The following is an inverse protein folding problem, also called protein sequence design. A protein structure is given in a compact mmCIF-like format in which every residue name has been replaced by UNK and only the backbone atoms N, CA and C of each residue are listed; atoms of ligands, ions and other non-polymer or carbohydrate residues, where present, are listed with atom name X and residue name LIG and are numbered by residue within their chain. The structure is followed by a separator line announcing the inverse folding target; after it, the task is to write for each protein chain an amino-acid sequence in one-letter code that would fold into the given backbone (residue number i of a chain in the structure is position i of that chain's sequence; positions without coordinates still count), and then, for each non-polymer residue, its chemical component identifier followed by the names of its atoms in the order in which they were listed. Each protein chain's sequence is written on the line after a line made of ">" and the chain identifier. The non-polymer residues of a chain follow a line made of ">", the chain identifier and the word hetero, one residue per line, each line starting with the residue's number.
data_IF_571883289781
#
_entry.id   IF_571883289781
#
_cell.length_a   1.000
_cell.length_b   1.000
_cell.length_c   1.000
_cell.angle_alpha   90.00
_cell.angle_beta   90.00
_cell.angle_gamma   90.00
#
_symmetry.space_group_name_H-M   'P 1'
#
loop_
_entity.id
_entity.type
_entity.pdbx_description
1 polymer ?
#
# COMPACT_ATOMS: atom_id res chain seq x y z
N UNK A 1 2.25 -14.40 -14.01
CA UNK A 1 1.38 -13.24 -13.90
C UNK A 1 1.80 -11.98 -13.40
N UNK A 2 2.48 -11.32 -13.89
CA UNK A 2 2.73 -9.77 -12.80
C UNK A 2 1.48 -9.94 -11.68
N UNK A 3 2.08 -9.94 -10.48
CA UNK A 3 1.23 -8.98 -9.43
C UNK A 3 1.83 -7.71 -8.58
N UNK A 4 1.42 -6.97 -8.07
CA UNK A 4 1.64 -6.01 -7.51
C UNK A 4 1.14 -5.22 -6.06
N UNK A 5 1.94 -5.06 -5.05
CA UNK A 5 2.01 -4.71 -3.59
C UNK A 5 1.91 -3.28 -3.69
N UNK A 6 0.75 -2.41 -3.66
CA UNK A 6 1.18 -1.01 -3.09
C UNK A 6 0.69 -1.21 -1.43
N UNK A 7 1.91 -0.44 -0.55
CA UNK A 7 2.10 -0.76 0.54
C UNK A 7 2.11 1.10 1.12
N UNK A 8 1.49 1.39 2.18
CA UNK A 8 1.52 2.56 2.78
C UNK A 8 2.51 2.20 4.57
N UNK A 9 3.15 2.22 4.37
CA UNK A 9 4.19 2.11 5.63
C UNK A 9 3.87 3.35 6.39
N UNK A 10 4.19 2.95 7.78
CA UNK A 10 4.48 4.44 9.18
C UNK A 10 3.94 3.59 10.32
N UNK A 11 4.27 4.66 11.22
CA UNK A 11 4.00 4.41 12.41
C UNK A 11 2.45 4.65 12.62
N UNK A 12 1.63 4.16 14.01
CA UNK A 12 0.22 3.55 14.51
C UNK A 12 -0.23 5.21 14.04
N UNK A 13 -1.40 5.52 13.77
CA UNK A 13 -2.16 6.72 13.82
C UNK A 13 -1.16 7.15 12.42
N UNK A 14 -0.05 6.60 11.60
CA UNK A 14 0.22 7.77 10.61
C UNK A 14 -0.05 8.80 9.67
N UNK A 15 -1.52 8.45 9.40
CA UNK A 15 -2.41 8.50 7.98
C UNK A 15 -2.10 7.27 7.08
N UNK A 16 -2.47 5.94 7.40
CA UNK A 16 -2.66 4.81 6.46
C UNK A 16 -4.32 4.86 6.14
N UNK A 17 -4.76 5.31 7.21
CA UNK A 17 -6.42 5.04 7.38
C UNK A 17 -6.79 6.02 6.20
N UNK A 18 -6.42 7.70 6.18
CA UNK A 18 -6.35 8.46 5.64
C UNK A 18 -6.61 8.90 4.26
N UNK A 19 -5.09 7.76 3.83
CA UNK A 19 -4.56 8.18 1.96
C UNK A 19 -5.42 7.04 1.77
N UNK A 20 -6.02 5.67 2.23
CA UNK A 20 -7.07 4.74 1.93
C UNK A 20 -8.26 5.38 1.90
N UNK A 21 -9.21 6.21 2.76
CA UNK A 21 -10.21 6.70 2.24
C UNK A 21 -10.25 8.30 1.39
N UNK A 22 -8.97 8.48 1.16
CA UNK A 22 -9.13 9.40 -0.42
C UNK A 22 -8.77 9.11 -1.10
N UNK A 23 -8.32 7.48 -1.27
CA UNK A 23 -7.71 6.94 -2.56
C UNK A 23 -9.53 6.78 -2.71
N UNK A 24 -9.94 6.12 -2.17
CA UNK A 24 -11.73 5.69 -2.60
C UNK A 24 -12.36 6.35 -2.31
N UNK A 25 -12.05 7.69 -2.46
CA UNK A 25 -13.37 8.63 -2.01
C UNK A 25 -14.39 8.50 -0.97
N UNK A 26 -14.21 7.27 -0.08
CA UNK A 26 -14.92 7.03 1.12
C UNK A 26 -14.45 6.36 1.92
N UNK A 27 -14.81 5.84 3.40
CA UNK A 27 -14.96 5.40 4.25
C UNK A 27 -13.84 3.60 3.84
N UNK A 28 -13.14 3.14 3.91
CA UNK A 28 -12.58 1.59 3.69
C UNK A 28 -12.07 1.15 4.68
N UNK A 29 -12.54 -0.44 4.47
CA UNK A 29 -12.31 -1.22 5.76
C UNK A 29 -11.30 -2.19 5.01
N UNK A 30 -10.44 -3.62 5.49
CA UNK A 30 -10.03 -4.41 4.90
C UNK A 30 -11.24 -5.18 4.26
N UNK A 31 -10.94 -5.47 3.05
CA UNK A 31 -11.84 -6.40 2.18
C UNK A 31 -12.26 -7.75 2.77
N UNK A 32 -13.00 -8.21 2.30
CA UNK A 32 -13.46 -10.07 2.18
C UNK A 32 -13.56 -10.19 0.91
N UNK A 33 -13.58 -9.25 -0.43
CA UNK A 33 -13.41 -8.86 -1.72
C UNK A 33 -12.75 -8.51 -2.18
N UNK A 34 -12.34 -8.53 -4.12
CA UNK A 34 -12.26 -7.04 -4.62
C UNK A 34 -13.02 -6.30 -4.85
N UNK A 35 -12.41 -5.57 -4.66
CA UNK A 35 -13.18 -3.92 -5.08
C UNK A 35 -12.83 -3.10 -6.43
N UNK A 36 -13.52 -2.45 -6.82
CA UNK A 36 -13.21 -1.16 -7.72
C UNK A 36 -12.53 -0.34 -7.23
N UNK A 37 -11.00 0.15 -7.86
CA UNK A 37 -10.52 1.47 -8.05
C UNK A 37 -10.46 2.03 -8.74
N UNK A 38 -11.36 3.59 -8.95
CA UNK A 38 -11.51 4.45 -9.82
C UNK A 38 -10.45 4.63 -10.17
N UNK A 39 -9.40 4.94 -10.96
CA UNK A 39 -8.33 5.39 -11.51
C UNK A 39 -8.42 6.79 -12.18
N UNK A 40 -9.74 7.05 -12.63
CA UNK A 40 -10.32 8.38 -13.22
C UNK A 40 -12.21 8.09 -13.19
N UNK A 41 -12.68 8.71 -13.53
CA UNK A 41 -14.04 8.98 -13.72
C UNK A 41 -14.83 7.40 -14.72
N UNK A 42 -14.19 6.60 -15.23
CA UNK A 42 -14.69 5.41 -16.54
C UNK A 42 -13.43 4.82 -16.03
N UNK A 43 -12.04 4.61 -15.77
CA UNK A 43 -11.27 3.56 -15.80
C UNK A 43 -10.99 2.90 -14.20
N UNK A 44 -11.31 1.82 -14.24
CA UNK A 44 -11.20 1.31 -12.90
C UNK A 44 -10.25 -0.09 -12.90
N UNK A 45 -9.18 -0.69 -12.01
CA UNK A 45 -9.04 -2.06 -11.85
C UNK A 45 -9.80 -2.55 -10.61
N UNK A 46 -9.13 -3.75 -10.66
CA UNK A 46 -10.12 -4.62 -9.09
C UNK A 46 -8.42 -4.77 -8.40
N UNK A 47 -8.61 -4.53 -7.19
CA UNK A 47 -8.14 -4.47 -6.10
C UNK A 47 -8.02 -5.22 -5.11
N UNK A 48 -7.56 -5.66 -4.51
CA UNK A 48 -8.06 -6.63 -2.74
C UNK A 48 -7.26 -5.43 -1.23
N UNK A 49 -8.44 -4.99 -0.89
CA UNK A 49 -7.10 -4.16 0.61
C UNK A 49 -7.49 -4.68 2.03
N UNK A 50 -6.15 -4.52 2.44
CA UNK A 50 -5.76 -4.74 3.75
C UNK A 50 -5.76 -3.25 4.40
N UNK A 51 -6.62 -2.72 4.90
CA UNK A 51 -6.39 -1.06 5.59
C UNK A 51 -5.84 -1.27 6.79
N UNK A 52 -5.96 -2.27 7.42
CA UNK A 52 -5.36 -2.04 8.93
C UNK A 52 -4.49 -3.07 8.70
N UNK A 53 -3.03 -2.91 8.89
CA UNK A 53 -1.85 -3.75 9.24
C UNK A 53 -1.87 -4.94 9.82
N UNK A 54 -1.25 -6.20 8.92
CA UNK A 54 -1.16 -6.91 9.89
C UNK A 54 -0.24 -7.35 11.42
N UNK A 55 0.50 -6.43 11.22
CA UNK A 55 1.50 -5.77 12.52
C UNK A 55 0.53 -5.61 13.51
N UNK A 56 -0.66 -4.03 13.33
CA UNK A 56 -1.49 -4.21 14.09
C UNK A 56 -2.57 -5.11 15.10
N UNK A 57 -2.15 -6.28 13.84
CA UNK A 57 -4.00 -6.67 13.85
C UNK A 57 -2.93 -8.40 14.66
N UNK A 58 -1.68 -8.64 14.32
CA UNK A 58 -0.95 -9.70 15.05
C UNK A 58 -1.13 -11.23 14.52
N UNK A 59 -1.26 -10.80 13.24
CA UNK A 59 -1.80 -11.62 11.97
C UNK A 59 -0.82 -12.18 10.75
N UNK A 60 -0.45 -13.31 10.24
CA UNK A 60 0.08 -13.25 9.13
C UNK A 60 -1.05 -12.54 7.87
N UNK A 61 -0.21 -11.89 6.99
CA UNK A 61 -0.73 -11.05 5.92
C UNK A 61 -1.68 -12.14 5.05
N UNK A 62 -1.18 -13.28 5.04
CA UNK A 62 -1.69 -14.56 4.14
C UNK A 62 -3.21 -14.97 5.02
N UNK A 63 -3.29 -14.60 6.21
CA UNK A 63 -4.73 -14.86 6.72
C UNK A 63 -5.72 -13.83 6.58
N UNK A 64 -5.22 -12.54 6.46
CA UNK A 64 -5.53 -11.45 5.60
C UNK A 64 -6.43 -11.46 4.32
N UNK A 65 -5.71 -12.34 3.86
CA UNK A 65 -5.95 -12.24 2.33
C UNK A 65 -7.33 -13.49 2.13
N UNK A 66 -8.56 -13.19 1.91
CA UNK A 66 -9.87 -14.27 1.14
C UNK A 66 -10.14 -14.01 0.49
N UNK A 67 -9.22 -13.77 -0.48
CA UNK A 67 -9.65 -13.83 -2.30
C UNK A 67 -8.08 -15.12 -2.81
N UNK A 68 -8.71 -15.62 -3.78
CA UNK A 68 -7.24 -16.55 -4.48
C UNK A 68 -6.78 -15.92 -5.45
N UNK A 69 -5.39 -15.51 -5.14
CA UNK A 69 -4.63 -14.65 -6.12
C UNK A 69 -5.02 -13.43 -6.58
N UNK A 70 -4.79 -12.54 -5.49
CA UNK A 70 -4.99 -11.22 -6.08
C UNK A 70 -3.95 -10.46 -6.93
N UNK A 71 -4.35 -9.69 -8.11
CA UNK A 71 -3.10 -9.38 -9.01
C UNK A 71 -2.60 -8.02 -8.28
N UNK A 72 -3.50 -7.17 -7.70
CA UNK A 72 -3.02 -6.03 -7.16
C UNK A 72 -3.53 -6.16 -5.76
N UNK A 73 -2.54 -5.95 -4.93
CA UNK A 73 -2.82 -5.67 -2.98
C UNK A 73 -2.68 -4.26 -2.85
N UNK A 74 -3.87 -3.55 -2.23
CA UNK A 74 -3.30 -1.95 -1.45
C UNK A 74 -3.00 -2.90 0.65
N UNK A 75 -1.96 -2.16 0.97
CA UNK A 75 -1.68 -2.49 2.38
C UNK A 75 -1.00 -1.67 2.86
N UNK A 76 -1.79 -1.74 4.24
CA UNK A 76 -1.20 -0.92 5.47
C UNK A 76 -0.09 -1.89 6.04
N UNK A 77 1.11 -0.93 6.82
CA UNK A 77 2.01 -1.80 6.76
C UNK A 77 2.80 -1.15 7.98
N UNK A 78 3.11 -1.42 9.24
CA UNK A 78 3.09 -0.59 10.00
C UNK A 78 5.37 -0.65 10.58
N UNK A 79 5.68 0.40 10.57
CA UNK A 79 7.00 0.25 10.74
C UNK A 79 7.43 -0.33 11.92
N UNK A 80 7.28 -1.25 12.16
CA UNK A 80 8.20 -2.34 13.22
C UNK A 80 9.27 -3.69 12.52
N UNK A 81 10.15 -3.95 13.68
CA UNK A 81 11.00 -5.33 13.14
C UNK A 81 10.23 -5.98 12.24
N UNK A 82 8.95 -6.94 12.73
CA UNK A 82 7.99 -7.74 12.39
C UNK A 82 7.65 -7.63 10.48
N UNK A 83 7.24 -6.08 10.25
CA UNK A 83 7.10 -5.94 8.75
C UNK A 83 7.56 -6.85 7.69
N UNK A 84 8.60 -6.72 8.00
CA UNK A 84 9.46 -7.61 6.76
C UNK A 84 8.97 -8.83 6.37
N UNK A 85 8.42 -9.85 7.60
CA UNK A 85 7.46 -10.72 7.16
C UNK A 85 6.22 -10.87 6.02
N UNK A 86 5.79 -9.25 6.75
CA UNK A 86 4.60 -8.93 5.23
C UNK A 86 5.01 -9.15 4.24
N UNK A 87 6.56 -8.27 3.55
CA UNK A 87 7.02 -7.72 2.27
C UNK A 87 7.37 -9.07 2.15
N UNK A 88 8.07 -10.08 2.64
CA UNK A 88 8.60 -11.55 2.79
C UNK A 88 8.12 -12.16 1.47
N UNK A 89 6.34 -11.68 2.26
CA UNK A 89 5.60 -13.34 1.79
C UNK A 89 5.02 -12.25 0.36
N UNK A 90 4.80 -10.78 0.00
CA UNK A 90 4.33 -10.61 -1.27
C UNK A 90 5.90 -10.92 -2.10
N UNK A 91 7.29 -10.32 -2.31
CA UNK A 91 7.89 -10.95 -2.37
C UNK A 91 8.23 -12.14 -3.30
N UNK A 92 7.80 -13.16 -2.47
CA UNK A 92 7.70 -14.73 -2.31
C UNK A 92 6.57 -15.05 -3.54
N UNK A 93 5.60 -14.50 -3.07
CA UNK A 93 4.42 -14.78 -4.06
C UNK A 93 4.70 -13.98 -5.14
N UNK A 94 5.29 -13.42 -5.97
CA UNK A 94 6.14 -12.85 -7.09
C UNK A 94 5.40 -11.14 -7.21
N UNK A 95 5.01 -10.59 -6.26
CA UNK A 95 4.66 -9.26 -6.23
C UNK A 95 5.59 -8.31 -6.83
N UNK A 96 5.79 -7.00 -7.06
CA UNK A 96 6.24 -6.10 -7.28
C UNK A 96 6.14 -5.01 -6.16
N UNK A 97 6.87 -4.52 -5.47
CA UNK A 97 6.63 -3.81 -4.32
C UNK A 97 6.60 -2.44 -4.52
N UNK A 98 5.72 -1.70 -4.41
CA UNK A 98 5.46 0.00 -4.33
C UNK A 98 5.13 0.37 -2.87
N UNK A 99 5.66 1.44 -2.43
CA UNK A 99 5.57 1.62 -0.88
C UNK A 99 5.75 3.10 -0.87
N UNK A 100 4.64 3.79 -0.36
CA UNK A 100 4.64 4.96 0.46
C UNK A 100 4.48 5.06 1.76
N UNK A 101 6.31 5.30 2.40
CA UNK A 101 6.08 5.50 3.25
C UNK A 101 6.54 7.04 4.39
N UNK A 102 5.01 7.18 4.96
CA UNK A 102 4.66 8.15 5.71
C UNK A 102 5.64 8.13 7.49
N UNK A 103 6.57 8.82 6.74
CA UNK A 103 7.83 9.29 7.39
C UNK A 103 8.03 11.34 7.02
N UNK A 104 7.40 11.99 8.45
CA UNK A 104 6.83 11.64 9.47
C UNK A 104 5.35 11.30 9.57
N UNK A 105 4.86 10.26 9.90
CA UNK A 105 3.58 9.87 10.06
C UNK A 105 2.89 11.19 10.65
N UNK A 106 1.10 11.27 10.31
CA UNK A 106 0.18 12.21 11.02
C UNK A 106 0.45 12.55 12.63
N UNK A 107 0.49 11.30 13.50
CA UNK A 107 1.08 11.39 14.52
C UNK A 107 1.97 11.63 15.37
N UNK A 108 3.20 11.53 14.25
CA UNK A 108 4.65 11.45 14.83
C UNK A 108 4.97 13.32 15.25
N UNK A 109 6.78 13.61 15.73
CA UNK A 109 6.98 14.52 15.12
C UNK A 109 7.10 15.24 14.04
N UNK A 110 6.90 16.47 13.87
CA UNK A 110 7.42 16.99 12.27
C UNK A 110 8.43 17.21 12.24
N UNK A 111 9.89 16.18 12.26
CA UNK A 111 10.68 16.03 11.78
C UNK A 111 10.46 14.26 11.25
N UNK A 112 11.17 13.54 10.32
CA UNK A 112 11.46 12.63 9.83
C UNK A 112 12.27 11.90 10.56
N UNK A 113 11.87 10.81 11.28
CA UNK A 113 12.33 10.08 11.89
C UNK A 113 13.51 8.83 11.30
N UNK A 114 14.92 8.64 11.60
CA UNK A 114 15.45 7.79 11.19
C UNK A 114 15.41 6.55 10.61
N UNK A 115 15.48 5.37 9.81
CA UNK A 115 15.32 4.04 9.51
C UNK A 115 16.17 3.00 10.18
N UNK A 116 16.17 3.55 11.94
CA UNK A 116 16.72 2.32 12.79
C UNK A 116 16.36 0.93 12.32
N UNK A 117 15.48 0.73 11.49
CA UNK A 117 15.45 -0.88 10.99
C UNK A 117 15.75 -1.17 10.04
N UNK A 118 16.59 0.02 8.97
CA UNK A 118 16.80 -0.56 7.75
C UNK A 118 15.94 -1.13 6.67
N UNK A 119 14.78 -1.04 7.27
CA UNK A 119 13.89 -1.14 6.29
C UNK A 119 13.82 -0.51 4.49
N UNK A 120 14.24 0.68 3.99
CA UNK A 120 14.45 1.62 2.92
C UNK A 120 15.71 0.49 2.56
N UNK A 121 16.54 0.32 3.14
CA UNK A 121 17.93 -0.26 2.52
C UNK A 121 17.33 -2.14 1.62
N UNK A 122 16.75 -2.48 2.80
CA UNK A 122 16.49 -3.96 2.31
C UNK A 122 15.00 -3.73 1.10
N UNK A 123 14.02 -2.90 1.65
CA UNK A 123 13.13 -2.92 0.30
C UNK A 123 14.02 -2.97 -0.94
N UNK A 124 14.44 -1.61 -0.72
CA UNK A 124 15.49 -1.37 -2.21
C UNK A 124 16.36 -2.15 -2.91
N UNK A 125 17.00 -2.92 -2.17
CA UNK A 125 17.97 -4.31 -1.86
C UNK A 125 17.03 -5.39 -3.06
N UNK A 126 15.98 -5.17 -2.57
CA UNK A 126 14.79 -6.62 -2.91
C UNK A 126 13.93 -5.67 -4.31
N UNK A 127 14.22 -4.79 -5.23
CA UNK A 127 13.59 -3.80 -6.16
C UNK A 127 12.50 -3.52 -5.97
N UNK A 128 12.44 -3.30 -4.57
CA UNK A 128 11.00 -2.01 -4.39
C UNK A 128 11.18 -0.43 -5.11
N UNK A 129 10.07 -0.02 -5.29
CA UNK A 129 10.22 1.33 -5.51
C UNK A 129 9.50 1.62 -4.31
N UNK A 130 10.32 2.17 -3.43
CA UNK A 130 9.85 3.73 -2.29
C UNK A 130 9.57 4.87 -2.15
N UNK A 131 8.96 5.71 -1.59
CA UNK A 131 9.20 6.87 -1.79
C UNK A 131 8.47 7.43 -0.52
N UNK A 132 8.86 8.84 -0.06
CA UNK A 132 8.43 9.14 0.98
C UNK A 132 7.73 10.23 0.99
N UNK A 133 6.98 10.23 2.13
CA UNK A 133 5.67 11.22 1.99
C UNK A 133 5.47 11.66 3.52
N UNK A 134 5.19 12.79 3.81
CA UNK A 134 4.60 13.75 5.22
C UNK A 134 3.06 13.00 5.28
N UNK A 135 2.89 12.35 6.39
CA UNK A 135 1.52 11.94 7.06
C UNK A 135 0.83 13.00 7.46
N UNK A 136 1.61 14.42 7.68
CA UNK A 136 0.69 15.25 8.30
C UNK A 136 0.02 16.50 6.88
N UNK A 137 0.59 16.46 5.71
CA UNK A 137 0.38 17.30 4.91
C UNK A 137 -1.11 16.45 4.15
N UNK A 138 -1.70 17.10 3.58
CA UNK A 138 -2.78 16.40 2.78
C UNK A 138 -2.79 15.74 1.51
N UNK A 139 -3.74 14.63 1.53
CA UNK A 139 -3.35 13.29 0.89
C UNK A 139 -3.15 13.39 -0.67
N UNK A 140 -3.77 14.48 -1.30
CA UNK A 140 -4.27 14.24 -2.61
C UNK A 140 -2.91 14.18 -3.70
N UNK A 141 -1.94 14.61 -3.45
CA UNK A 141 -0.40 14.68 -4.30
C UNK A 141 -0.32 12.97 -3.84
N UNK A 142 -0.23 12.62 -2.58
CA UNK A 142 0.06 10.96 -2.59
C UNK A 142 -0.58 10.32 -3.22
N UNK A 143 -2.37 10.16 -3.17
CA UNK A 143 -3.03 9.46 -3.54
C UNK A 143 -3.36 9.46 -5.57
N UNK A 144 -2.67 10.91 -5.70
CA UNK A 144 -2.85 11.20 -6.92
C UNK A 144 -1.68 9.75 -7.64
N UNK A 145 -0.61 10.42 -7.10
CA UNK A 145 1.10 9.39 -7.45
C UNK A 145 0.49 7.52 -7.29
N UNK A 146 -0.06 7.44 -5.86
CA UNK A 146 -0.51 6.29 -6.33
C UNK A 146 -1.64 5.44 -7.66
N UNK A 147 -2.62 6.45 -7.81
CA UNK A 147 -3.62 6.11 -9.22
C UNK A 147 -2.73 6.04 -10.12
N UNK A 148 -1.64 7.05 -10.35
CA UNK A 148 -0.67 7.40 -11.27
C UNK A 148 0.35 6.15 -11.75
N UNK A 149 0.46 5.32 -10.39
CA UNK A 149 1.44 4.59 -10.57
C UNK A 149 0.80 2.97 -11.00
N UNK A 150 -0.50 3.04 -10.49
CA UNK A 150 -1.21 1.46 -10.28
C UNK A 150 -1.89 1.92 -11.86
N UNK A 151 -2.13 3.00 -12.56
CA UNK A 151 -2.64 2.91 -13.89
C UNK A 151 -1.39 2.96 -14.73
N UNK A 152 -0.69 3.20 -14.59
CA UNK A 152 0.83 2.94 -15.97
C UNK A 152 1.07 1.22 -15.82
N UNK A 153 1.07 0.78 -14.77
CA UNK A 153 1.61 -0.38 -14.24
C UNK A 153 0.35 -1.42 -14.89
N UNK A 154 -1.04 -1.04 -14.60
CA UNK A 154 -2.49 -1.89 -14.73
C UNK A 154 -2.69 -2.05 -16.11
N UNK A 155 -2.58 -0.87 -17.20
CA UNK A 155 -2.16 -0.59 -18.31
C UNK A 155 -1.24 -0.81 -19.50
N UNK A 156 -0.07 -1.12 -18.77
CA UNK A 156 0.60 -2.36 -19.85
C UNK A 156 0.00 -3.71 -19.53
N UNK A 157 -0.58 -3.68 -18.91
CA UNK A 157 -0.91 -5.99 -18.57
C UNK A 157 -2.55 -5.83 -19.12
N UNK A 158 -2.83 -4.30 -19.66
CA UNK A 158 -4.06 -4.78 -20.29
C UNK A 158 -5.52 -4.99 -18.67
N UNK A 159 -5.12 -4.94 -17.78
CA UNK A 159 -5.64 -4.84 -16.18
C UNK A 159 -6.62 -3.82 -16.12
N UNK A 160 -7.29 -2.37 -17.11
CA UNK A 160 -8.02 -1.38 -17.34
C UNK A 160 -9.27 -1.69 -17.93
N UNK A 161 -10.27 -1.91 -16.65
CA UNK A 161 -12.08 -1.90 -17.04
C UNK A 161 -12.52 -0.67 -17.40
N UNK A 162 -13.29 0.09 -18.51
CA UNK A 162 -13.99 0.83 -18.10
C UNK A 162 -15.30 0.75 -18.26
N UNK A 163 -15.98 1.41 -17.10
CA UNK A 163 -17.53 1.93 -17.30
C UNK A 163 -18.35 2.15 -18.71
#
# INVERSE_FOLDING_TARGET
>A
MDKLLVAVLGHRNSGKTTTWASLFERTVKTGKYLRRLYLNDKEYVTVFLISGSPEEREKDVEELITVENPTIVLCSTQYRADVIETYDYFKSNGYSIFVHWLNPGYSDQSLPYFDSLGLVSRLLGDGATLTLRNGKESPELRVQKMKEYIYGWAKYRDLIVSD
#
